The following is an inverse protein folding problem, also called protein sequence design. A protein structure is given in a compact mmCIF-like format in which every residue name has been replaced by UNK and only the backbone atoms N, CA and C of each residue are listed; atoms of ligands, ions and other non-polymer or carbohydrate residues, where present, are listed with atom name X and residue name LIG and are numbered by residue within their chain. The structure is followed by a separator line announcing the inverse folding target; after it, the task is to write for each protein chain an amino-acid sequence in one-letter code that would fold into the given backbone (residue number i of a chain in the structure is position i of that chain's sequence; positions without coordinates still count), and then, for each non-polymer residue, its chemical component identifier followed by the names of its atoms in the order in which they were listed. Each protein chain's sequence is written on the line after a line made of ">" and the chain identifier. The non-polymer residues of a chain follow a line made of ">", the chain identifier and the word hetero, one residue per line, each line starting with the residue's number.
data_IF_394978317450
#
_entry.id   IF_394978317450
#
_cell.length_a   1.000
_cell.length_b   1.000
_cell.length_c   1.000
_cell.angle_alpha   90.00
_cell.angle_beta   90.00
_cell.angle_gamma   90.00
#
_symmetry.space_group_name_H-M   'P 1'
#
loop_
_entity.id
_entity.type
_entity.pdbx_description
1 polymer ?
#
# COMPACT_ATOMS: atom_id res chain seq x y z
N UNK A 1 0.46 -11.33 -7.80
CA UNK A 1 -0.84 -10.70 -7.10
C UNK A 1 -1.84 -9.94 -8.17
N UNK A 2 -3.13 -10.49 -7.27
CA UNK A 2 -3.94 -10.17 -7.95
C UNK A 2 -4.80 -8.73 -7.60
N UNK A 3 -5.45 -7.97 -7.65
CA UNK A 3 -6.30 -6.98 -7.46
C UNK A 3 -6.73 -6.60 -6.36
N UNK A 4 -7.67 -7.95 -6.18
CA UNK A 4 -8.61 -8.58 -5.05
C UNK A 4 -7.83 -8.66 -3.61
N UNK A 5 -6.31 -9.60 -3.72
CA UNK A 5 -5.61 -9.86 -2.68
C UNK A 5 -5.08 -8.01 -2.53
N UNK A 6 -4.62 -7.33 -3.46
CA UNK A 6 -4.26 -6.04 -2.96
C UNK A 6 -5.09 -4.88 -2.06
N UNK A 7 -6.51 -5.17 -2.41
CA UNK A 7 -7.56 -4.69 -2.14
C UNK A 7 -7.39 -5.26 -0.34
N UNK A 8 -7.37 -6.74 -0.05
CA UNK A 8 -7.44 -7.00 1.13
C UNK A 8 -6.30 -7.20 1.87
N UNK A 9 -4.88 -6.65 1.65
CA UNK A 9 -4.13 -5.89 2.29
C UNK A 9 -4.35 -4.43 2.47
N UNK A 10 -5.00 -4.03 1.46
CA UNK A 10 -5.24 -2.17 1.99
C UNK A 10 -6.70 -2.36 2.99
N UNK A 11 -7.48 -3.08 2.54
CA UNK A 11 -8.47 -2.85 4.27
C UNK A 11 -7.74 -3.63 5.41
N UNK A 12 -6.89 -4.59 5.56
CA UNK A 12 -6.25 -4.55 6.53
C UNK A 12 -4.87 -3.70 6.76
N UNK A 13 -4.46 -2.83 6.33
CA UNK A 13 -3.52 -1.47 6.51
C UNK A 13 -4.84 -0.49 6.72
N UNK A 14 -5.74 0.28 5.81
CA UNK A 14 -6.65 1.33 6.62
C UNK A 14 -7.53 0.93 7.40
N UNK A 15 -7.71 -0.76 8.04
CA UNK A 15 -8.46 -0.80 9.13
C UNK A 15 -9.70 -0.60 9.76
N UNK A 16 -10.04 0.76 9.69
CA UNK A 16 -11.29 1.42 9.97
C UNK A 16 -11.81 2.59 9.02
N UNK A 17 -11.31 2.73 7.08
CA UNK A 17 -11.46 4.04 6.27
C UNK A 17 -11.17 2.60 5.54
N UNK A 18 -12.78 2.24 4.78
CA UNK A 18 -12.79 1.65 3.44
C UNK A 18 -12.95 2.76 2.32
N UNK A 19 -12.23 2.26 1.36
CA UNK A 19 -12.07 2.70 -0.02
C UNK A 19 -13.56 2.82 -0.26
N UNK A 20 -14.30 3.65 -0.89
CA UNK A 20 -15.66 4.46 -1.42
C UNK A 20 -15.46 3.09 -3.08
N UNK A 21 -16.86 2.98 -3.37
CA UNK A 21 -17.24 2.48 -4.58
C UNK A 21 -16.37 2.74 -5.56
N UNK A 22 -16.40 4.24 -5.76
CA UNK A 22 -15.48 4.83 -6.84
C UNK A 22 -13.84 4.62 -7.12
N UNK A 23 -13.78 4.84 -5.79
CA UNK A 23 -11.96 4.92 -5.21
C UNK A 23 -11.74 3.10 -5.13
N UNK A 24 -12.16 2.21 -5.25
CA UNK A 24 -12.25 0.96 -5.74
C UNK A 24 -12.30 0.65 -7.02
N UNK A 25 -12.69 1.05 -7.69
CA UNK A 25 -13.04 1.18 -9.55
C UNK A 25 -11.90 2.09 -9.63
N UNK A 26 -10.86 3.16 -9.65
CA UNK A 26 -10.16 3.82 -9.81
C UNK A 26 -8.90 2.58 -9.35
N UNK A 27 -8.80 2.11 -8.55
CA UNK A 27 -7.71 1.33 -7.77
C UNK A 27 -7.88 0.18 -8.72
N UNK A 28 -8.64 -0.54 -9.32
CA UNK A 28 -8.59 -1.62 -9.76
C UNK A 28 -8.84 -1.14 -11.18
N UNK A 29 -8.94 -0.42 -11.68
CA UNK A 29 -8.33 0.32 -13.17
C UNK A 29 -7.31 0.97 -13.25
N UNK A 30 -7.07 1.39 -12.39
CA UNK A 30 -5.30 1.86 -12.14
C UNK A 30 -4.61 0.41 -11.84
N UNK A 31 -4.65 -0.32 -11.45
CA UNK A 31 -4.24 -1.80 -11.35
C UNK A 31 -3.88 -2.24 -12.86
N UNK A 32 -4.71 -2.48 -13.72
CA UNK A 32 -5.13 -2.92 -14.49
C UNK A 32 -4.22 -1.85 -15.73
N UNK A 33 -3.90 -0.55 -15.36
CA UNK A 33 -3.16 -0.17 -16.22
C UNK A 33 -3.69 0.87 -16.69
N UNK A 34 -5.03 1.15 -16.73
CA UNK A 34 -5.87 1.82 -17.41
C UNK A 34 -5.74 3.64 -17.26
N UNK A 35 -5.80 4.42 -18.21
CA UNK A 35 -5.94 5.91 -17.69
C UNK A 35 -7.10 5.94 -16.87
N UNK A 36 -6.96 7.59 -16.25
CA UNK A 36 -8.39 8.30 -15.87
C UNK A 36 -9.27 8.43 -16.69
N UNK A 37 -8.84 8.92 -17.73
CA UNK A 37 -9.94 8.80 -18.99
C UNK A 37 -10.94 7.97 -19.28
N UNK A 38 -10.02 6.67 -19.61
CA UNK A 38 -10.71 4.89 -19.71
C UNK A 38 -11.68 4.93 -18.64
N UNK A 39 -10.90 5.36 -17.42
CA UNK A 39 -11.73 4.54 -16.07
C UNK A 39 -13.37 5.80 -16.25
N UNK A 40 -13.16 6.88 -16.25
CA UNK A 40 -13.94 7.98 -16.66
C UNK A 40 -15.23 7.92 -17.23
N UNK A 41 -14.86 7.28 -18.59
CA UNK A 41 -15.81 6.70 -19.92
C UNK A 41 -16.27 5.46 -19.42
N UNK A 42 -15.84 4.73 -19.00
CA UNK A 42 -16.44 3.20 -18.20
C UNK A 42 -17.31 3.32 -17.38
N UNK A 43 -16.97 4.44 -16.58
CA UNK A 43 -17.63 4.20 -14.83
C UNK A 43 -18.35 5.60 -15.25
N UNK A 44 -18.75 6.16 -16.46
CA UNK A 44 -19.98 7.15 -16.65
C UNK A 44 -19.23 8.58 -15.82
N UNK A 45 -17.96 8.40 -15.07
CA UNK A 45 -17.94 9.50 -14.56
C UNK A 45 -17.20 10.76 -15.16
N UNK A 46 -17.08 12.07 -14.45
CA UNK A 46 -16.08 13.04 -15.17
C UNK A 46 -14.49 12.64 -15.15
N UNK A 47 -13.50 12.87 -16.06
CA UNK A 47 -11.88 12.63 -16.12
C UNK A 47 -11.79 13.57 -15.03
N UNK A 48 -12.32 14.89 -14.81
CA UNK A 48 -11.45 15.49 -13.97
C UNK A 48 -11.86 15.19 -12.43
N UNK A 49 -13.31 14.47 -12.09
CA UNK A 49 -13.69 13.87 -10.96
C UNK A 49 -12.98 12.78 -10.27
N UNK A 50 -12.74 11.85 -11.86
CA UNK A 50 -11.68 10.55 -11.44
C UNK A 50 -10.36 11.01 -11.01
N UNK A 51 -9.63 11.80 -11.67
CA UNK A 51 -8.14 12.26 -11.12
C UNK A 51 -8.31 12.87 -9.87
N UNK A 52 -9.38 13.61 -9.58
CA UNK A 52 -9.25 14.12 -7.97
C UNK A 52 -9.46 12.70 -7.07
N UNK A 53 -10.53 11.76 -7.39
CA UNK A 53 -10.65 10.47 -6.78
C UNK A 53 -9.34 9.46 -6.79
N UNK A 54 -8.38 9.72 -7.49
CA UNK A 54 -7.73 9.13 -7.72
C UNK A 54 -6.13 9.52 -6.58
N UNK A 55 -5.99 11.27 -7.00
CA UNK A 55 -4.98 11.65 -5.63
C UNK A 55 -5.26 11.48 -4.23
N UNK A 56 -6.75 12.03 -4.65
CA UNK A 56 -7.35 11.31 -2.99
C UNK A 56 -6.77 10.07 -2.48
N UNK A 57 -7.28 8.78 -3.04
CA UNK A 57 -7.09 8.07 -2.95
C UNK A 57 -5.78 7.67 -2.70
N UNK A 58 -4.35 8.02 -3.51
CA UNK A 58 -2.95 7.44 -3.42
C UNK A 58 -2.58 8.36 -1.85
N UNK A 59 -3.11 9.93 -2.04
CA UNK A 59 -2.91 10.73 -0.68
C UNK A 59 -3.35 9.71 0.81
N UNK A 60 -4.75 9.60 0.68
CA UNK A 60 -5.09 8.59 1.68
C UNK A 60 -3.80 7.31 2.33
N UNK A 61 -3.90 6.81 0.78
CA UNK A 61 -3.47 5.51 0.39
C UNK A 61 -1.55 5.35 1.67
N UNK A 62 -0.86 6.88 1.09
CA UNK A 62 0.52 6.98 1.82
C UNK A 62 0.21 7.33 2.67
N UNK A 63 -1.19 8.07 3.55
CA UNK A 63 -0.84 8.80 5.36
C UNK A 63 -0.93 6.95 6.15
N UNK A 64 -1.79 6.22 5.71
CA UNK A 64 -2.52 4.77 5.88
C UNK A 64 -0.96 4.21 6.16
N UNK A 65 -0.54 3.83 4.94
CA UNK A 65 0.94 2.91 5.18
C UNK A 65 2.27 3.57 5.74
N UNK A 66 2.36 5.07 5.64
CA UNK A 66 3.31 6.07 5.79
C UNK A 66 4.48 6.24 4.96
N UNK A 67 4.15 5.16 3.37
CA UNK A 67 5.03 5.70 2.47
C UNK A 67 4.68 6.06 1.15
N UNK A 68 4.99 6.81 0.69
CA UNK A 68 4.84 7.62 -0.47
C UNK A 68 4.01 6.47 -1.70
N UNK A 69 2.73 6.37 -1.70
CA UNK A 69 1.55 5.95 -2.35
C UNK A 69 1.30 6.29 -4.11
N UNK A 70 1.50 5.70 -5.02
CA UNK A 70 1.44 6.51 -6.76
C UNK A 70 1.01 5.13 -7.75
N UNK A 71 0.17 5.71 -8.74
CA UNK A 71 -0.14 4.70 -9.54
C UNK A 71 1.07 3.92 -10.02
N UNK A 72 1.95 4.18 -10.40
CA UNK A 72 3.29 3.45 -10.54
C UNK A 72 4.11 2.69 -9.83
N UNK A 73 3.88 3.27 -8.32
CA UNK A 73 4.62 2.59 -7.11
C UNK A 73 3.54 1.82 -6.69
N UNK A 74 2.34 1.39 -6.38
CA UNK A 74 1.50 0.81 -5.83
C UNK A 74 1.53 -0.61 -5.54
N UNK A 75 2.21 -1.23 -6.62
CA UNK A 75 2.48 -2.89 -6.72
C UNK A 75 3.35 -3.16 -5.78
N UNK A 76 4.52 -2.05 -6.32
CA UNK A 76 5.72 -2.27 -5.09
C UNK A 76 5.31 -1.68 -3.58
N UNK A 77 5.08 -1.16 -3.57
CA UNK A 77 4.55 -0.81 -2.07
C UNK A 77 3.42 -1.83 -1.09
N UNK A 78 2.22 -2.52 -2.20
CA UNK A 78 2.05 -3.14 -1.90
C UNK A 78 2.83 -4.64 -1.20
N UNK A 79 3.59 -5.17 -2.59
CA UNK A 79 4.24 -6.27 -2.30
C UNK A 79 5.43 -6.16 -1.01
N UNK A 80 5.42 -4.55 -0.80
CA UNK A 80 6.30 -4.78 0.41
C UNK A 80 5.85 -5.27 1.52
N UNK A 81 4.80 -4.61 1.64
CA UNK A 81 3.22 -4.73 3.11
C UNK A 81 3.22 -6.15 3.38
N UNK A 82 3.16 -6.67 2.20
CA UNK A 82 2.62 -8.06 1.71
C UNK A 82 4.22 -8.93 2.41
N UNK A 83 5.27 -8.82 2.07
CA UNK A 83 6.41 -9.13 3.13
C UNK A 83 6.78 -8.99 4.39
N UNK A 84 5.83 -7.84 5.15
CA UNK A 84 6.26 -7.25 6.10
C UNK A 84 5.00 -7.75 7.10
N UNK A 85 3.82 -8.33 6.36
CA UNK A 85 2.77 -9.10 6.95
C UNK A 85 3.29 -10.55 7.44
N UNK A 86 3.91 -11.07 6.44
CA UNK A 86 4.73 -12.63 6.37
C UNK A 86 5.58 -12.76 7.15
N UNK A 87 6.47 -11.88 7.87
CA UNK A 87 7.68 -11.91 8.44
C UNK A 87 7.10 -11.95 9.34
N UNK A 88 7.40 -12.67 10.74
CA UNK A 88 7.83 -12.41 11.93
C UNK A 88 9.39 -11.75 11.73
N UNK A 89 9.16 -10.68 12.94
CA UNK A 89 9.97 -9.86 12.99
C UNK A 89 10.90 -10.56 13.66
N UNK A 90 11.80 -11.22 13.10
CA UNK A 90 13.02 -11.99 13.64
C UNK A 90 14.10 -10.71 13.61
N UNK A 91 14.31 -10.10 15.06
CA UNK A 91 14.70 -8.66 15.32
C UNK A 91 16.09 -8.73 14.67
N UNK A 92 16.90 -8.24 14.13
CA UNK A 92 18.10 -8.40 13.85
C UNK A 92 18.54 -7.75 15.58
N UNK A 93 18.66 -8.72 16.41
CA UNK A 93 19.40 -8.32 17.51
C UNK A 93 20.67 -7.42 17.54
N UNK A 94 21.38 -6.23 17.57
CA UNK A 94 22.44 -5.69 17.40
C UNK A 94 23.12 -5.81 18.64
N UNK A 95 22.62 -6.31 19.85
CA UNK A 95 23.26 -6.63 20.68
C UNK A 95 23.78 -7.52 21.62
N UNK A 96 25.08 -8.21 20.70
CA UNK A 96 25.81 -9.18 21.47
C UNK A 96 25.92 -8.79 23.29
N UNK A 97 25.04 -8.57 24.10
CA UNK A 97 25.55 -8.43 25.06
C UNK A 97 26.46 -9.32 25.59
N UNK A 98 26.96 -8.48 26.14
CA UNK A 98 28.99 -9.22 27.17
C UNK A 98 28.93 -10.32 27.34
N UNK A 99 30.24 -10.51 27.02
CA UNK A 99 31.25 -11.24 27.52
C UNK A 99 32.61 -11.08 27.63
N UNK A 100 32.82 -10.39 28.43
CA UNK A 100 34.03 -9.70 28.56
C UNK A 100 34.45 -10.54 30.02
N UNK A 101 34.78 -11.65 30.30
CA UNK A 101 35.45 -11.84 31.62
C UNK A 101 36.64 -11.31 31.80
N UNK A 102 37.07 -9.94 32.53
CA UNK A 102 38.35 -9.34 33.35
C UNK A 102 38.36 -10.72 33.85
N UNK A 103 39.87 -11.16 33.70
CA UNK A 103 40.74 -12.24 34.60
C UNK A 103 41.62 -12.85 34.14
N UNK A 104 42.86 -12.26 33.94
CA UNK A 104 43.89 -12.57 34.34
C UNK A 104 44.16 -14.36 33.87
N UNK A 105 45.77 -14.45 34.39
CA UNK A 105 47.10 -14.18 34.97
C UNK A 105 47.86 -13.27 33.75
#
# INVERSE_FOLDING_TARGET
>A
MSVEEALAILDTALQQERLNDVQEIVFRCCWEGQTYAEIADSAGYDPGYIKDVGSKLWQLLSESLGEKVSKSNLQAVLRRNLHRLSVPQELPSPFPFSSLPLSFP
#
